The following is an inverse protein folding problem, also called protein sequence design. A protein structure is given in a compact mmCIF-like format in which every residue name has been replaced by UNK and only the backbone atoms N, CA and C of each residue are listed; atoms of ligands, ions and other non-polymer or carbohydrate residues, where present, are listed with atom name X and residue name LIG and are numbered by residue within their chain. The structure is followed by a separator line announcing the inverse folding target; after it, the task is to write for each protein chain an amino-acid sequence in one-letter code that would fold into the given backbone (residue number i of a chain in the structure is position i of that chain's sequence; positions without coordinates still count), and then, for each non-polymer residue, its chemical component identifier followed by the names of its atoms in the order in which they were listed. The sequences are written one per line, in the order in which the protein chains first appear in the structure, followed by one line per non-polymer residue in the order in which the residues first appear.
data_IF_960317066369
#
_entry.id   IF_960317066369
#
_cell.length_a   1.000
_cell.length_b   1.000
_cell.length_c   1.000
_cell.angle_alpha   90.00
_cell.angle_beta   90.00
_cell.angle_gamma   90.00
#
_symmetry.space_group_name_H-M   'P 1'
#
loop_
_entity.id
_entity.type
_entity.pdbx_description
1 polymer ?
#
# COMPACT_ATOMS: atom_id res chain seq x y z
N UNK A 1 18.58 5.89 19.29
CA UNK A 1 18.68 6.17 18.33
C UNK A 1 17.35 6.27 17.80
N UNK A 2 17.05 7.48 16.93
CA UNK A 2 15.37 7.88 16.41
C UNK A 2 15.58 7.11 14.89
N UNK A 3 14.50 7.78 14.68
CA UNK A 3 14.30 7.09 12.83
C UNK A 3 15.09 8.46 12.05
N UNK A 4 15.30 9.46 12.55
CA UNK A 4 15.41 10.57 11.85
C UNK A 4 17.77 10.81 11.77
N UNK A 5 17.28 9.94 13.38
CA UNK A 5 19.20 9.72 13.21
C UNK A 5 19.50 8.33 13.09
N UNK A 6 18.69 7.66 12.32
CA UNK A 6 19.04 6.33 11.84
C UNK A 6 19.89 6.36 10.72
N UNK A 7 20.88 4.58 10.47
CA UNK A 7 21.96 5.13 9.33
C UNK A 7 21.13 5.59 8.17
N UNK A 8 21.94 5.56 6.94
CA UNK A 8 21.03 6.14 5.84
C UNK A 8 21.10 4.96 5.17
N UNK A 9 21.04 3.45 5.36
CA UNK A 9 20.52 2.74 5.33
C UNK A 9 19.00 2.35 5.93
N UNK A 10 19.01 2.99 7.12
CA UNK A 10 17.12 2.48 7.42
C UNK A 10 16.68 3.59 6.91
N UNK A 11 17.39 4.90 6.20
CA UNK A 11 16.11 5.85 6.05
C UNK A 11 15.94 5.10 4.50
N UNK A 12 16.60 4.59 3.87
CA UNK A 12 16.46 4.23 2.61
C UNK A 12 15.49 2.98 2.52
N UNK A 13 15.85 2.19 3.34
CA UNK A 13 14.59 1.00 3.55
C UNK A 13 12.70 1.96 3.77
N UNK A 14 13.02 2.62 4.80
CA UNK A 14 11.80 3.06 4.68
C UNK A 14 11.31 4.13 3.71
N UNK A 15 12.20 5.14 2.87
CA UNK A 15 11.69 5.40 1.73
C UNK A 15 11.27 4.30 0.69
N UNK A 16 11.78 3.40 0.49
CA UNK A 16 11.39 2.38 -0.37
C UNK A 16 9.88 1.04 0.17
N UNK A 17 10.07 1.41 1.33
CA UNK A 17 8.78 1.04 2.00
C UNK A 17 7.61 1.96 1.14
N UNK A 18 7.47 2.79 1.71
CA UNK A 18 6.85 4.20 1.23
C UNK A 18 6.81 4.05 -0.20
N UNK A 19 7.67 4.10 -1.07
CA UNK A 19 7.43 4.09 -1.91
C UNK A 19 6.35 2.54 -2.76
N UNK A 20 6.97 1.79 -2.42
CA UNK A 20 5.82 0.51 -2.57
C UNK A 20 4.32 0.56 -2.03
N UNK A 21 4.35 1.36 -0.73
CA UNK A 21 2.89 1.40 -0.59
C UNK A 21 2.32 2.19 -1.17
N UNK A 22 3.00 3.49 -2.25
CA UNK A 22 2.37 4.30 -2.61
C UNK A 22 1.81 4.04 -3.93
N UNK A 23 2.73 2.83 -5.06
CA UNK A 23 2.53 2.15 -5.99
C UNK A 23 1.46 1.40 -5.75
N UNK A 24 1.69 0.44 -4.61
CA UNK A 24 0.32 -0.24 -4.50
C UNK A 24 -1.15 0.42 -4.49
N UNK A 25 -1.31 1.34 -3.68
CA UNK A 25 -2.61 2.24 -3.94
C UNK A 25 -2.58 2.61 -4.92
N UNK A 26 -1.46 3.45 -6.01
CA UNK A 26 -2.25 3.88 -7.43
C UNK A 26 -2.42 2.65 -8.27
N UNK A 27 -2.16 1.43 -7.87
CA UNK A 27 -2.30 0.23 -8.99
C UNK A 27 -3.43 -0.18 -8.56
N UNK A 28 -3.98 -0.18 -7.18
CA UNK A 28 -5.24 -0.40 -6.79
C UNK A 28 -6.37 0.56 -7.68
N UNK A 29 -5.92 2.19 -7.44
CA UNK A 29 -7.05 2.78 -7.87
C UNK A 29 -6.97 2.97 -9.59
N UNK A 30 -6.14 2.21 -9.88
CA UNK A 30 -6.09 2.07 -12.21
C UNK A 30 -6.92 0.80 -11.89
N UNK A 31 -7.03 -0.11 -11.04
CA UNK A 31 -7.59 -1.33 -11.25
C UNK A 31 -9.24 -0.97 -11.00
N UNK A 32 -9.16 -0.17 -10.41
CA UNK A 32 -10.95 -0.10 -10.20
C UNK A 32 -11.50 1.07 -10.89
N UNK A 33 -10.49 1.80 -11.78
CA UNK A 33 -11.00 2.49 -12.68
C UNK A 33 -11.18 2.10 -13.87
N UNK A 34 -10.13 1.01 -14.06
CA UNK A 34 -10.51 0.00 -15.40
C UNK A 34 -11.92 -0.86 -15.33
N UNK A 35 -12.29 -1.50 -14.10
CA UNK A 35 -13.34 -2.01 -13.74
C UNK A 35 -14.76 -0.86 -14.59
N UNK A 36 -14.54 -0.04 -13.45
CA UNK A 36 -15.92 1.06 -13.61
C UNK A 36 -15.99 1.58 -15.17
N UNK A 37 -14.49 1.72 -15.75
CA UNK A 37 -14.74 2.26 -17.50
C UNK A 37 -15.31 1.07 -18.25
N UNK A 38 -14.71 0.21 -18.07
CA UNK A 38 -15.65 -0.77 -18.41
C UNK A 38 -16.41 -1.55 -18.84
N UNK A 39 -17.27 -1.30 -17.56
CA UNK A 39 -18.89 -1.21 -17.47
C UNK A 39 -19.30 0.32 -17.74
N UNK A 40 -18.68 1.18 -17.76
CA UNK A 40 -19.37 2.39 -18.88
C UNK A 40 -19.26 1.80 -20.02
N UNK A 41 -18.60 2.05 -20.34
CA UNK A 41 -18.54 1.75 -22.22
C UNK A 41 -19.34 0.60 -22.61
N UNK A 42 -20.35 -0.44 -21.81
CA UNK A 42 -21.21 -1.23 -22.16
C UNK A 42 -21.16 -2.68 -22.29
N UNK A 43 -20.01 -3.06 -21.55
CA UNK A 43 -19.92 -4.19 -20.92
C UNK A 43 -20.91 -4.97 -20.04
N UNK A 44 -21.49 -5.84 -20.55
CA UNK A 44 -22.42 -6.42 -20.13
C UNK A 44 -22.01 -7.16 -18.22
N UNK A 45 -20.79 -7.43 -18.84
CA UNK A 45 -20.17 -8.67 -17.21
C UNK A 45 -18.76 -7.81 -17.10
N UNK A 46 -18.37 -7.36 -16.10
CA UNK A 46 -17.19 -7.02 -15.83
C UNK A 46 -16.70 -7.63 -14.23
N UNK A 47 -17.21 -9.14 -14.07
CA UNK A 47 -16.88 -10.22 -13.06
C UNK A 47 -15.13 -9.81 -12.74
N UNK A 48 -14.28 -10.21 -14.12
CA UNK A 48 -13.27 -10.50 -13.81
C UNK A 48 -12.05 -9.29 -13.64
N UNK A 49 -12.11 -8.17 -13.85
CA UNK A 49 -12.02 -6.73 -13.62
C UNK A 49 -12.24 -6.35 -12.25
N UNK A 50 -13.72 -6.63 -12.00
CA UNK A 50 -14.21 -6.63 -10.51
C UNK A 50 -13.45 -7.15 -9.14
N UNK A 51 -13.45 -8.65 -9.45
CA UNK A 51 -12.65 -9.21 -8.95
C UNK A 51 -10.96 -9.53 -9.28
N UNK A 52 -10.21 -8.76 -9.91
CA UNK A 52 -9.01 -8.36 -9.82
C UNK A 52 -8.86 -7.04 -8.69
N UNK A 53 -9.67 -6.30 -8.74
CA UNK A 53 -9.42 -4.66 -8.48
C UNK A 53 -9.67 -5.19 -6.84
N UNK A 54 -10.83 -6.24 -6.74
CA UNK A 54 -10.91 -6.07 -4.98
C UNK A 54 -9.40 -7.37 -4.35
N UNK A 55 -9.53 -8.15 -5.21
CA UNK A 55 -8.31 -9.06 -4.63
C UNK A 55 -7.24 -7.75 -4.61
N UNK A 56 -6.96 -7.10 -5.48
CA UNK A 56 -5.19 -6.40 -5.25
C UNK A 56 -5.32 -5.72 -4.03
N UNK A 57 -6.77 -4.96 -3.94
CA UNK A 57 -7.03 -3.50 -3.21
C UNK A 57 -6.99 -4.36 -2.00
N UNK A 58 -7.30 -5.45 -1.51
CA UNK A 58 -7.02 -6.44 -0.34
C UNK A 58 -5.84 -6.80 0.28
N UNK A 59 -5.00 -7.00 -0.98
CA UNK A 59 -3.98 -7.66 -0.66
C UNK A 59 -2.78 -6.15 -0.16
N UNK A 60 -2.99 -5.18 -1.01
CA UNK A 60 -2.43 -3.76 -0.96
C UNK A 60 -2.99 -3.22 0.36
N UNK A 61 -3.86 -3.38 0.85
CA UNK A 61 -4.02 -3.09 2.38
C UNK A 61 -3.66 -3.61 3.13
N UNK A 62 -3.29 -4.98 2.87
CA UNK A 62 -2.75 -5.89 4.12
C UNK A 62 -1.57 -5.47 4.25
N UNK A 63 -0.43 -5.44 2.93
CA UNK A 63 0.82 -5.04 2.77
C UNK A 63 0.59 -3.80 3.05
N UNK A 64 0.04 -2.48 2.98
CA UNK A 64 0.12 -1.25 3.31
C UNK A 64 0.09 -1.18 5.35
N UNK A 65 -0.84 -2.03 5.60
CA UNK A 65 -0.52 -2.15 7.09
C UNK A 65 0.13 -2.79 8.06
N UNK A 66 1.05 -3.96 7.24
CA UNK A 66 2.27 -4.30 7.39
C UNK A 66 3.68 -3.68 7.61
N UNK A 67 3.31 -2.56 6.73
CA UNK A 67 4.42 -1.90 6.57
C UNK A 67 4.24 -0.72 7.43
N UNK A 68 3.52 -0.39 7.54
CA UNK A 68 2.68 0.77 8.50
C UNK A 68 3.08 0.38 9.87
N UNK A 69 2.67 -0.68 10.41
CA UNK A 69 3.06 -1.47 12.03
C UNK A 69 4.60 -1.25 11.81
N UNK A 70 5.36 -1.99 11.06
CA UNK A 70 6.79 -2.23 11.49
C UNK A 70 7.57 -0.77 11.15
N UNK A 71 7.12 0.62 10.47
CA UNK A 71 7.77 1.89 10.50
C UNK A 71 7.42 2.29 11.75
N UNK A 72 6.31 2.60 11.98
CA UNK A 72 5.41 3.61 13.24
C UNK A 72 5.73 2.42 14.20
N UNK A 73 5.44 0.96 14.45
CA UNK A 73 5.45 0.39 15.70
C UNK A 73 6.91 0.28 16.29
N UNK A 74 8.31 -0.04 15.41
CA UNK A 74 9.52 0.51 15.56
C UNK A 74 9.52 1.72 16.36
N UNK A 75 9.20 2.49 15.84
CA UNK A 75 9.23 3.71 16.05
C UNK A 75 8.37 4.05 17.28
N UNK A 76 7.25 3.49 17.82
CA UNK A 76 6.61 3.57 18.92
C UNK A 76 7.18 2.76 20.13
N UNK A 77 8.09 1.88 19.41
CA UNK A 77 8.55 0.93 20.36
C UNK A 77 10.34 1.60 21.04
N UNK A 78 10.55 2.49 20.47
CA UNK A 78 11.92 3.35 20.43
C UNK A 78 11.53 4.28 21.75
N UNK A 79 10.36 4.90 20.87
CA UNK A 79 10.07 6.51 21.32
C UNK A 79 8.82 6.30 22.92
N UNK A 80 8.42 4.87 22.41
CA UNK A 80 7.06 5.25 23.59
C UNK A 80 7.44 4.59 24.57
N UNK A 81 8.10 3.43 24.39
CA UNK A 81 8.32 2.12 25.21
C UNK A 81 8.19 2.61 26.50
N UNK A 82 7.75 3.67 26.71
CA UNK A 82 7.39 4.16 27.90
C UNK A 82 6.35 3.38 28.48
#
# INVERSE_FOLDING_TARGET
RTLFGAPLGDLQLTQAALADMATGIDASALLVYRAAWTKDGGAPRVTREAAMAKMHATETAQDVIDKAVQIFGGEGVRAGSK
#
